data_IF_146527924649
#
_entry.id   IF_146527924649
#
_cell.length_a   1.000
_cell.length_b   1.000
_cell.length_c   1.000
_cell.angle_alpha   90.00
_cell.angle_beta   90.00
_cell.angle_gamma   90.00
#
_symmetry.space_group_name_H-M   'P 1'
#
loop_
_entity.id
_entity.type
_entity.pdbx_description
1 polymer ?
#
# COMPACT_ATOMS: atom_id res chain seq x y z
N UNK A 1 -10.98 12.60 15.69
CA UNK A 1 -10.07 12.29 14.93
C UNK A 1 -8.86 12.94 16.17
N UNK A 2 -8.01 11.55 16.45
CA UNK A 2 -7.07 11.87 17.06
C UNK A 2 -6.07 12.61 16.95
N UNK A 3 -5.97 14.19 17.57
CA UNK A 3 -4.61 14.81 17.22
C UNK A 3 -3.52 14.75 17.69
N UNK A 4 -2.88 13.51 18.26
CA UNK A 4 -2.01 12.69 18.28
C UNK A 4 -1.37 11.82 17.62
N UNK A 5 -1.98 11.37 16.56
CA UNK A 5 -1.18 10.63 15.39
C UNK A 5 -0.55 11.18 14.42
N UNK A 6 0.74 10.61 14.69
CA UNK A 6 1.39 11.04 13.55
C UNK A 6 0.70 10.86 12.20
N UNK A 7 0.87 11.70 11.32
CA UNK A 7 0.15 11.64 9.98
C UNK A 7 1.67 10.67 9.07
N UNK A 8 1.35 9.59 8.66
CA UNK A 8 2.60 8.68 7.61
C UNK A 8 2.96 10.08 7.16
N UNK A 9 3.96 9.66 6.72
CA UNK A 9 5.10 10.76 6.04
C UNK A 9 5.00 9.93 4.80
N UNK A 10 4.45 11.02 3.67
CA UNK A 10 4.11 10.34 2.16
C UNK A 10 5.79 11.23 1.44
N UNK A 11 6.05 10.25 0.66
CA UNK A 11 7.34 10.23 0.26
C UNK A 11 7.23 9.87 -1.54
N UNK A 12 7.98 10.92 -2.48
CA UNK A 12 8.10 10.57 -3.91
C UNK A 12 8.97 9.56 -4.02
N UNK A 13 8.44 8.85 -4.61
CA UNK A 13 9.16 7.16 -5.54
C UNK A 13 10.32 7.28 -6.38
N UNK A 14 9.50 8.08 -7.08
CA UNK A 14 10.42 8.66 -8.75
C UNK A 14 9.61 10.03 -9.06
N UNK A 15 10.45 11.28 -9.66
CA UNK A 15 10.36 12.18 -10.36
C UNK A 15 8.57 12.19 -11.05
N UNK A 16 7.29 13.26 -10.53
CA UNK A 16 6.23 13.46 -10.54
C UNK A 16 6.03 14.69 -9.96
N UNK A 17 4.40 14.80 -10.71
CA UNK A 17 3.70 16.45 -9.67
C UNK A 17 2.57 15.67 -9.21
N UNK A 18 2.45 16.48 -8.50
CA UNK A 18 1.64 16.75 -7.14
C UNK A 18 0.52 18.03 -7.31
N UNK A 19 -0.70 17.72 -7.32
CA UNK A 19 -1.36 18.79 -7.51
C UNK A 19 -2.30 18.59 -5.81
N UNK A 20 -2.35 19.81 -5.59
CA UNK A 20 -2.45 20.48 -3.69
C UNK A 20 -3.94 20.93 -3.70
N UNK A 21 -4.78 20.13 -2.96
CA UNK A 21 -5.93 21.35 -2.79
C UNK A 21 -5.53 21.89 -1.33
N UNK A 22 -5.56 23.16 -1.36
CA UNK A 22 -5.21 24.29 -0.20
C UNK A 22 -6.30 23.88 0.81
N UNK A 23 -7.10 23.20 1.15
CA UNK A 23 -8.31 22.20 2.12
C UNK A 23 -8.21 23.84 3.05
N UNK A 24 -7.53 24.40 4.15
CA UNK A 24 -7.60 25.37 4.99
C UNK A 24 -8.16 26.58 4.15
N UNK A 25 -8.21 26.86 2.96
CA UNK A 25 -8.54 27.94 2.53
C UNK A 25 -10.12 27.72 1.74
N UNK A 26 -10.63 26.35 1.73
CA UNK A 26 -11.72 26.07 0.62
C UNK A 26 -12.55 25.69 1.84
N UNK A 27 -12.25 25.48 3.31
CA UNK A 27 -12.91 24.73 3.84
C UNK A 27 -14.54 24.25 4.20
N UNK A 28 -14.92 25.67 4.16
CA UNK A 28 -16.12 26.02 4.31
C UNK A 28 -17.50 25.88 3.24
N UNK A 29 -16.34 25.83 1.55
CA UNK A 29 -17.23 25.64 0.53
C UNK A 29 -17.17 23.92 0.27
N UNK A 30 -16.19 23.15 0.62
CA UNK A 30 -15.70 22.00 0.51
C UNK A 30 -17.28 21.32 1.46
N UNK A 31 -17.35 22.02 2.47
CA UNK A 31 -18.21 21.20 3.71
C UNK A 31 -19.85 21.60 3.19
N UNK A 32 -19.60 22.52 2.25
CA UNK A 32 -21.03 23.12 2.31
C UNK A 32 -21.95 22.19 0.48
N UNK A 33 -20.50 21.43 0.15
CA UNK A 33 -20.96 20.86 -1.15
C UNK A 33 -21.01 19.22 -1.09
N UNK A 34 -22.50 18.87 -0.84
CA UNK A 34 -23.23 17.83 -1.12
C UNK A 34 -22.42 16.47 -1.61
N UNK A 35 -21.91 16.90 -2.85
CA UNK A 35 -21.46 15.93 -4.04
C UNK A 35 -20.57 16.00 -4.21
N UNK A 36 -19.53 16.69 -3.21
CA UNK A 36 -18.18 16.40 -3.09
C UNK A 36 -17.95 15.91 -1.83
N UNK A 37 -18.67 16.13 -0.87
CA UNK A 37 -18.59 15.03 0.35
C UNK A 37 -19.26 13.57 0.32
N UNK A 38 -19.88 13.21 -0.66
CA UNK A 38 -20.76 12.14 -1.32
C UNK A 38 -18.97 11.74 -1.88
N UNK A 39 -19.01 11.90 -2.67
CA UNK A 39 -17.59 11.22 -3.36
C UNK A 39 -16.37 11.22 -2.24
N UNK A 40 -16.59 12.13 -1.20
CA UNK A 40 -14.90 11.84 -0.45
C UNK A 40 -15.92 10.27 0.84
N UNK A 41 -17.09 10.21 0.83
CA UNK A 41 -17.75 9.17 1.69
C UNK A 41 -16.96 8.09 0.77
N UNK A 42 -17.95 7.70 -0.30
CA UNK A 42 -17.78 6.46 -1.31
C UNK A 42 -16.45 6.26 -1.08
N UNK A 43 -15.32 7.24 -1.44
CA UNK A 43 -14.13 6.62 -1.68
C UNK A 43 -13.75 6.32 -0.29
N UNK A 44 -13.83 7.37 0.62
CA UNK A 44 -13.03 6.37 2.17
C UNK A 44 -13.87 5.26 2.31
N UNK A 45 -14.81 4.76 1.78
CA UNK A 45 -16.01 3.38 2.00
C UNK A 45 -14.72 2.44 1.53
N UNK A 46 -14.41 2.56 0.34
CA UNK A 46 -14.02 1.76 -0.40
C UNK A 46 -12.52 1.58 -0.11
N UNK A 47 -11.98 2.39 0.49
CA UNK A 47 -10.03 2.34 0.61
C UNK A 47 -10.56 2.01 2.25
N UNK A 48 -11.21 1.72 3.30
CA UNK A 48 -11.54 0.79 4.70
C UNK A 48 -11.68 0.25 3.95
N UNK A 49 -12.54 -0.48 3.09
CA UNK A 49 -12.74 -1.75 2.88
C UNK A 49 -11.31 -2.47 2.35
N UNK A 50 -10.88 -1.65 1.51
CA UNK A 50 -9.31 -2.46 1.20
C UNK A 50 -8.60 -2.74 2.37
N UNK A 51 -8.51 -1.71 2.73
CA UNK A 51 -7.87 -2.19 4.38
C UNK A 51 -8.17 -2.69 5.48
N UNK A 52 -9.46 -3.08 5.35
CA UNK A 52 -10.10 -4.32 6.36
C UNK A 52 -9.46 -5.29 5.50
N UNK A 53 -9.77 -5.75 4.17
CA UNK A 53 -9.92 -7.09 3.77
C UNK A 53 -8.06 -7.32 3.64
N UNK A 54 -7.17 -6.43 3.42
CA UNK A 54 -5.35 -6.51 3.20
C UNK A 54 -4.91 -6.93 5.05
N UNK A 55 -5.63 -5.85 6.09
CA UNK A 55 -5.38 -6.47 7.55
C UNK A 55 -6.48 -7.79 7.82
N UNK A 56 -7.14 -8.05 7.40
CA UNK A 56 -8.17 -9.44 7.23
C UNK A 56 -6.44 -10.64 6.88
N UNK A 57 -6.03 -10.36 5.78
CA UNK A 57 -5.54 -11.20 5.32
C UNK A 57 -4.54 -11.47 5.61
N UNK A 58 -3.70 -10.39 6.49
CA UNK A 58 -2.05 -10.29 6.97
C UNK A 58 -2.10 -11.03 8.35
N UNK A 59 -3.60 -10.90 8.75
CA UNK A 59 -3.85 -12.23 10.24
C UNK A 59 -3.57 -13.79 10.11
N UNK A 60 -3.88 -13.96 9.03
CA UNK A 60 -4.52 -15.14 8.84
C UNK A 60 -3.06 -16.03 7.57
N UNK A 61 -2.17 -14.91 6.73
CA UNK A 61 -1.28 -15.66 5.68
C UNK A 61 -0.16 -15.54 6.65
N UNK A 62 0.73 -16.78 5.64
CA UNK A 62 2.15 -17.09 6.41
C UNK A 62 2.74 -16.36 5.32
N UNK A 63 3.93 -15.55 5.89
CA UNK A 63 4.87 -14.91 5.11
C UNK A 63 4.96 -14.98 3.79
N UNK A 64 4.81 -16.09 3.41
CA UNK A 64 5.11 -16.87 1.57
C UNK A 64 3.46 -16.33 0.76
N UNK A 65 2.37 -16.26 1.71
CA UNK A 65 1.51 -15.92 1.02
C UNK A 65 1.25 -14.34 1.06
N UNK A 66 1.65 -13.64 1.76
CA UNK A 66 1.62 -12.13 1.60
C UNK A 66 2.84 -11.95 1.32
N UNK A 67 3.70 -12.09 0.72
CA UNK A 67 4.82 -11.98 -0.51
C UNK A 67 4.23 -11.81 -1.84
N UNK A 68 3.88 -13.40 -1.70
CA UNK A 68 2.72 -13.40 -2.74
C UNK A 68 1.50 -12.73 -3.68
N UNK A 69 1.12 -12.37 -2.17
CA UNK A 69 0.09 -11.04 -2.60
C UNK A 69 0.54 -9.68 -3.05
N UNK A 70 1.58 -9.66 -2.20
CA UNK A 70 2.76 -8.41 -2.58
C UNK A 70 2.92 -8.11 -3.94
N UNK A 71 3.66 -9.41 -4.63
CA UNK A 71 4.06 -9.45 -6.02
C UNK A 71 3.20 -9.37 -7.14
N UNK A 72 2.12 -9.81 -6.70
CA UNK A 72 0.85 -10.03 -7.79
C UNK A 72 0.12 -8.23 -7.59
N UNK A 73 0.06 -7.45 -7.03
CA UNK A 73 -0.10 -6.13 -6.61
C UNK A 73 0.87 -5.17 -6.94
N UNK A 74 1.77 -5.08 -7.18
CA UNK A 74 3.18 -4.69 -7.27
C UNK A 74 4.06 -5.03 -8.83
N UNK A 75 3.56 -5.98 -9.23
CA UNK A 75 3.80 -6.62 -10.26
C UNK A 75 3.54 -5.60 -11.55
N UNK A 76 4.02 -5.28 -12.24
CA UNK A 76 4.09 -4.50 -13.64
C UNK A 76 4.15 -5.17 -14.95
N UNK A 77 3.53 -5.48 -16.46
CA UNK A 77 3.80 -6.39 -17.20
C UNK A 77 4.06 -7.51 -16.94
N UNK A 78 4.11 -8.37 -16.16
CA UNK A 78 4.85 -9.56 -15.13
C UNK A 78 6.19 -9.66 -14.73
N UNK A 79 6.49 -8.06 -14.41
CA UNK A 79 7.68 -8.06 -13.56
C UNK A 79 7.59 -7.38 -12.63
N UNK A 80 8.58 -7.74 -11.23
CA UNK A 80 8.52 -7.26 -10.19
C UNK A 80 9.94 -6.70 -9.70
N UNK A 81 9.49 -5.32 -9.93
CA UNK A 81 11.23 -4.93 -9.42
C UNK A 81 10.88 -3.88 -8.08
N UNK A 82 10.51 -4.15 -7.05
CA UNK A 82 10.45 -3.88 -5.54
C UNK A 82 11.83 -3.81 -4.87
N UNK A 83 12.15 -3.00 -4.16
CA UNK A 83 13.65 -2.71 -3.43
C UNK A 83 13.11 -3.62 -2.41
N UNK A 84 13.50 -4.85 -2.03
CA UNK A 84 13.61 -5.75 -0.93
C UNK A 84 13.72 -5.19 0.70
N UNK A 85 14.61 -4.13 1.05
CA UNK A 85 14.52 -3.43 2.24
C UNK A 85 13.37 -2.86 2.62
N UNK A 86 12.38 -2.11 1.13
CA UNK A 86 11.33 -1.39 1.49
C UNK A 86 9.96 -2.54 1.45
N UNK A 87 10.20 -4.10 1.02
CA UNK A 87 9.39 -4.85 0.75
C UNK A 87 9.79 -5.29 2.70
N UNK A 88 10.78 -6.08 3.03
CA UNK A 88 10.72 -6.05 4.03
C UNK A 88 9.90 -5.37 5.34
N UNK A 89 10.14 -3.39 5.53
CA UNK A 89 9.82 -2.98 6.21
C UNK A 89 8.20 -3.35 5.77
N UNK A 90 7.43 -3.44 4.93
CA UNK A 90 6.19 -2.91 4.00
C UNK A 90 5.29 -4.31 4.53
N UNK A 91 6.37 -5.44 4.80
CA UNK A 91 5.60 -6.73 5.49
C UNK A 91 6.17 -6.90 7.08
N UNK A 92 6.71 -6.12 7.52
CA UNK A 92 6.95 -6.27 8.92
C UNK A 92 8.14 -7.42 9.61
N UNK A 93 9.00 -8.08 8.43
CA UNK A 93 9.88 -9.06 8.43
C UNK A 93 10.66 -8.64 8.34
N UNK A 94 12.25 -9.30 9.03
CA UNK A 94 13.38 -9.46 8.64
C UNK A 94 13.67 -9.25 7.01
N UNK A 95 14.69 -8.41 6.70
CA UNK A 95 15.27 -8.86 5.70
C UNK A 95 15.81 -10.26 5.05
N UNK A 96 16.24 -10.86 6.03
CA UNK A 96 16.30 -12.35 5.93
C UNK A 96 15.69 -13.52 5.65
N UNK A 97 14.46 -13.23 6.49
CA UNK A 97 13.12 -13.85 6.20
C UNK A 97 12.60 -13.71 4.58
N UNK A 98 12.48 -12.21 4.04
CA UNK A 98 12.38 -11.90 3.19
C UNK A 98 13.06 -12.73 1.99
N UNK A 99 14.09 -12.94 1.76
CA UNK A 99 14.88 -13.21 1.20
C UNK A 99 15.17 -14.94 1.40
N UNK A 100 14.50 -15.85 2.06
CA UNK A 100 14.56 -17.25 2.80
C UNK A 100 13.61 -17.49 1.87
N UNK A 101 12.41 -16.13 1.89
CA UNK A 101 10.97 -17.02 0.98
C UNK A 101 10.78 -16.88 -0.44
N UNK A 102 11.92 -15.33 -0.94
CA UNK A 102 12.18 -15.26 -2.29
C UNK A 102 12.77 -16.42 -3.02
N UNK A 103 13.60 -16.78 -2.15
CA UNK A 103 14.32 -18.40 -2.45
C UNK A 103 13.62 -19.50 -2.68
N UNK A 104 12.82 -19.68 -1.80
CA UNK A 104 11.84 -20.81 -2.46
C UNK A 104 10.72 -20.69 -3.57
N UNK A 105 10.29 -19.25 -3.71
CA UNK A 105 9.69 -18.45 -5.05
C UNK A 105 10.31 -19.11 -6.48
N UNK A 106 12.07 -19.23 -6.04
CA UNK A 106 12.86 -19.30 -7.43
C UNK A 106 12.90 -20.50 -7.40
N UNK A 107 13.14 -21.28 -5.99
CA UNK A 107 13.56 -23.01 -6.14
C UNK A 107 12.18 -23.75 -6.62
N UNK A 108 10.82 -23.18 -6.50
CA UNK A 108 9.90 -23.92 -7.13
C UNK A 108 9.28 -23.12 -8.29
N UNK A 109 10.25 -22.41 -8.83
CA UNK A 109 9.45 -22.34 -10.10
C UNK A 109 8.36 -20.76 -10.20
N UNK A 110 8.07 -20.14 -9.40
CA UNK A 110 7.24 -19.26 -9.32
C UNK A 110 7.63 -17.70 -9.74
N UNK A 111 9.27 -17.75 -9.50
CA UNK A 111 9.54 -16.35 -9.89
C UNK A 111 11.18 -16.96 -10.76
N UNK A 112 11.11 -15.94 -11.43
CA UNK A 112 12.52 -16.28 -12.50
C UNK A 112 13.58 -14.64 -12.46
N UNK A 113 14.50 -15.17 -11.71
CA UNK A 113 15.39 -14.11 -11.79
C UNK A 113 15.88 -13.61 -13.23
N UNK A 114 15.96 -12.18 -13.82
CA UNK A 114 16.49 -11.64 -14.89
C UNK A 114 18.04 -11.16 -14.44
#
# INVERSE_FOLDING_TARGET
>A
MDAQSEPFSVQVIDECYCLALPVPKYQTELLADPTFLRNVCIYLSHKNARNIKTASRNQGFTLSQQLAAFILLTAHNGYYNEKHTQVAEYLGVSYRHLLYVIAEFVKVGYLQKD
#
